data_IF_324582487436
#
_entry.id   IF_324582487436
#
_cell.length_a   1.000
_cell.length_b   1.000
_cell.length_c   1.000
_cell.angle_alpha   90.00
_cell.angle_beta   90.00
_cell.angle_gamma   90.00
#
_symmetry.space_group_name_H-M   'P 1'
#
loop_
_entity.id
_entity.type
_entity.pdbx_description
1 polymer ?
#
# COMPACT_ATOMS: atom_id res chain seq x y z
N UNK A 1 47.15 -4.06 45.38
CA UNK A 1 47.12 -4.38 43.93
C UNK A 1 46.86 -5.54 43.39
N UNK A 2 45.79 -5.73 42.86
CA UNK A 2 45.23 -6.86 42.27
C UNK A 2 44.69 -6.44 40.37
N UNK A 3 45.13 -6.75 39.81
CA UNK A 3 44.73 -6.32 38.32
C UNK A 3 44.72 -7.63 37.98
N UNK A 4 43.30 -7.92 37.10
CA UNK A 4 43.07 -9.03 36.08
C UNK A 4 41.54 -9.38 35.62
N UNK A 5 41.05 -8.31 35.40
CA UNK A 5 40.66 -8.26 33.65
C UNK A 5 39.20 -8.65 33.94
N UNK A 6 38.05 -7.45 33.65
CA UNK A 6 37.06 -7.69 33.56
C UNK A 6 36.60 -8.54 32.37
N UNK A 7 37.02 -9.80 32.05
CA UNK A 7 36.68 -10.38 29.99
C UNK A 7 35.65 -11.20 30.29
N UNK A 8 34.71 -10.88 30.93
CA UNK A 8 33.89 -12.09 31.13
C UNK A 8 32.16 -11.07 30.81
N UNK A 9 31.97 -10.00 30.43
CA UNK A 9 30.93 -9.15 30.10
C UNK A 9 30.59 -8.17 28.93
N UNK A 10 31.53 -8.71 28.18
CA UNK A 10 31.55 -8.45 26.73
C UNK A 10 31.32 -9.40 25.46
N UNK A 11 30.28 -10.37 25.74
CA UNK A 11 29.70 -11.45 24.46
C UNK A 11 28.56 -11.63 25.05
N UNK A 12 27.63 -11.33 25.32
CA UNK A 12 26.17 -11.21 24.68
C UNK A 12 25.90 -10.76 23.48
N UNK A 13 26.24 -10.98 22.73
CA UNK A 13 26.14 -10.78 21.53
C UNK A 13 25.06 -10.21 21.01
N UNK A 14 24.76 -9.31 20.45
CA UNK A 14 23.67 -8.31 19.60
C UNK A 14 23.59 -9.48 18.14
N UNK A 15 22.82 -10.75 18.50
CA UNK A 15 21.82 -11.46 17.33
C UNK A 15 20.49 -10.73 17.27
N UNK A 16 20.74 -9.43 16.70
CA UNK A 16 19.35 -8.72 15.75
C UNK A 16 19.13 -9.54 14.90
N UNK A 17 18.48 -10.62 14.94
CA UNK A 17 17.83 -11.60 14.13
C UNK A 17 17.23 -9.76 13.01
N UNK A 18 17.39 -9.70 12.28
CA UNK A 18 16.70 -8.81 11.12
C UNK A 18 15.66 -9.66 10.54
N UNK A 19 14.11 -9.66 11.21
CA UNK A 19 13.20 -9.69 10.53
C UNK A 19 13.45 -9.20 9.27
N UNK A 20 13.06 -9.66 8.22
CA UNK A 20 13.00 -9.08 7.43
C UNK A 20 11.23 -9.36 7.09
N UNK A 21 10.33 -8.21 7.36
CA UNK A 21 9.00 -8.69 7.70
C UNK A 21 8.32 -8.14 6.30
N UNK A 22 7.11 -8.85 5.40
CA UNK A 22 6.62 -7.95 4.27
C UNK A 22 5.73 -7.12 4.80
N UNK A 23 5.73 -5.83 4.35
CA UNK A 23 4.64 -4.83 4.27
C UNK A 23 4.61 -4.66 2.62
N UNK A 24 2.97 -4.11 2.26
CA UNK A 24 2.73 -3.48 1.05
C UNK A 24 3.22 -2.07 1.27
N UNK A 25 3.88 -2.01 -0.08
CA UNK A 25 4.58 -0.38 -0.67
C UNK A 25 3.03 0.57 -0.52
N UNK A 26 3.39 1.47 0.04
CA UNK A 26 2.53 2.68 -0.08
C UNK A 26 2.45 3.17 -1.50
N UNK A 27 0.90 3.70 -1.56
CA UNK A 27 0.86 4.29 -3.12
C UNK A 27 1.93 5.36 -2.99
N UNK A 28 2.05 5.76 -4.30
CA UNK A 28 3.13 6.74 -4.66
C UNK A 28 1.81 8.02 -4.44
N UNK A 29 1.60 8.51 -3.61
CA UNK A 29 0.54 9.89 -2.96
C UNK A 29 1.10 11.23 -4.49
N UNK A 30 2.24 11.50 -4.01
CA UNK A 30 3.00 13.28 -4.21
C UNK A 30 2.46 12.88 -6.33
N UNK A 31 3.07 11.96 -6.74
CA UNK A 31 2.81 11.29 -8.56
C UNK A 31 1.34 11.28 -8.73
N UNK A 32 0.40 11.08 -7.76
CA UNK A 32 -1.22 10.96 -7.90
C UNK A 32 -1.48 11.91 -8.16
N UNK A 33 -1.51 13.26 -6.78
CA UNK A 33 -1.93 14.08 -6.79
C UNK A 33 -1.13 15.12 -7.95
N UNK A 34 0.34 14.80 -8.41
CA UNK A 34 1.12 15.57 -9.51
C UNK A 34 0.01 15.59 -10.75
N UNK A 35 -0.47 14.08 -10.77
CA UNK A 35 -1.20 13.62 -12.09
C UNK A 35 -2.30 13.78 -12.40
N UNK A 36 -3.33 14.04 -11.03
CA UNK A 36 -4.63 13.75 -11.04
C UNK A 36 -5.35 14.97 -10.78
N UNK A 37 -4.87 15.85 -9.47
CA UNK A 37 -5.75 16.61 -9.23
C UNK A 37 -4.65 17.44 -10.18
N UNK A 38 -5.39 18.06 -10.75
CA UNK A 38 -5.51 19.16 -11.88
C UNK A 38 -6.28 20.76 -11.13
N UNK A 39 -6.94 20.93 -10.57
CA UNK A 39 -7.31 22.06 -9.67
C UNK A 39 -6.63 22.41 -8.30
N UNK A 40 -5.66 21.50 -8.07
CA UNK A 40 -4.98 22.06 -6.35
C UNK A 40 -5.59 22.04 -5.72
N UNK A 41 -6.51 21.27 -5.45
CA UNK A 41 -7.43 21.31 -4.40
C UNK A 41 -7.32 20.43 -3.18
N UNK A 42 -6.19 19.64 -3.24
CA UNK A 42 -6.78 18.42 -2.53
C UNK A 42 -7.65 17.58 -2.23
N UNK A 43 -8.78 17.55 -3.28
CA UNK A 43 -9.19 16.44 -3.53
C UNK A 43 -9.34 15.66 -4.24
N UNK A 44 -10.43 14.89 -4.83
CA UNK A 44 -10.13 14.39 -6.34
C UNK A 44 -11.82 14.30 -7.07
N UNK A 45 -12.40 15.07 -8.05
CA UNK A 45 -13.81 15.25 -8.39
C UNK A 45 -13.78 14.09 -9.44
N UNK A 46 -14.93 13.98 -9.67
CA UNK A 46 -14.94 12.90 -10.51
C UNK A 46 -14.38 13.05 -11.95
N UNK A 47 -14.47 14.22 -12.63
CA UNK A 47 -13.76 14.94 -13.81
C UNK A 47 -12.44 14.31 -14.01
N UNK A 48 -11.40 14.44 -12.55
CA UNK A 48 -10.25 14.16 -12.39
C UNK A 48 -9.90 12.69 -12.37
N UNK A 49 -10.91 11.81 -11.78
CA UNK A 49 -11.03 10.33 -11.13
C UNK A 49 -11.24 9.61 -12.54
N UNK A 50 -11.80 10.07 -13.50
CA UNK A 50 -12.03 9.47 -14.65
C UNK A 50 -11.01 9.27 -15.45
N UNK A 51 -9.22 10.08 -15.31
CA UNK A 51 -8.10 9.72 -15.82
C UNK A 51 -7.78 8.92 -15.35
N UNK A 52 -8.02 8.50 -14.29
CA UNK A 52 -6.97 7.32 -13.61
C UNK A 52 -7.18 6.06 -14.23
N UNK A 53 -6.17 5.39 -14.32
CA UNK A 53 -5.79 4.33 -14.84
C UNK A 53 -5.60 3.05 -13.72
N UNK A 54 -4.97 4.00 -13.30
CA UNK A 54 -4.10 2.44 -11.75
C UNK A 54 -3.62 3.09 -10.67
N UNK A 55 -3.08 3.01 -9.61
CA UNK A 55 -2.54 3.28 -8.59
C UNK A 55 -1.43 2.83 -8.09
N UNK A 56 -0.41 3.21 -8.63
CA UNK A 56 0.71 2.65 -8.67
C UNK A 56 1.37 2.60 -7.24
N UNK A 57 2.12 1.60 -6.81
CA UNK A 57 2.32 0.43 -7.35
C UNK A 57 1.24 -0.61 -7.57
N UNK A 58 -0.03 -0.23 -7.13
CA UNK A 58 -1.23 -1.20 -7.30
C UNK A 58 -1.29 -1.33 -8.40
N UNK A 59 -1.91 -2.05 -9.80
CA UNK A 59 -2.94 -2.33 -10.77
C UNK A 59 -4.36 -1.41 -9.88
N UNK A 60 -5.03 -1.59 -11.36
CA UNK A 60 -6.67 -1.47 -11.08
C UNK A 60 -7.06 -2.21 -10.59
N UNK A 61 -8.14 -2.30 -9.36
CA UNK A 61 -8.77 -3.72 -8.68
C UNK A 61 -9.46 -4.23 -9.40
N UNK A 62 -9.26 -5.49 -9.18
CA UNK A 62 -9.45 -6.57 -9.89
C UNK A 62 -11.37 -7.43 -9.81
N UNK A 63 -11.89 -6.78 -8.75
CA UNK A 63 -13.15 -7.00 -9.02
C UNK A 63 -14.01 -6.46 -9.88
N UNK A 64 -14.63 -7.26 -10.28
CA UNK A 64 -15.95 -7.59 -11.00
C UNK A 64 -17.00 -6.21 -11.27
N UNK A 65 -16.92 -5.71 -9.95
CA UNK A 65 -18.05 -4.43 -10.00
C UNK A 65 -17.52 -3.01 -10.51
N UNK A 66 -15.90 -3.15 -10.56
CA UNK A 66 -15.14 -2.34 -10.79
C UNK A 66 -14.34 -2.27 -12.31
N UNK A 67 -15.21 -3.08 -13.08
CA UNK A 67 -14.50 -3.49 -14.34
C UNK A 67 -15.54 -3.05 -15.39
N UNK A 68 -15.23 -2.66 -16.85
CA UNK A 68 -15.76 -2.20 -18.26
C UNK A 68 -15.72 -0.49 -18.14
N UNK A 69 -16.51 0.28 -19.06
CA UNK A 69 -16.31 1.15 -19.38
C UNK A 69 -16.63 2.42 -18.27
N UNK A 70 -17.81 2.22 -17.54
CA UNK A 70 -18.08 2.75 -15.86
C UNK A 70 -17.54 2.49 -14.87
N UNK A 71 -15.94 1.78 -15.00
CA UNK A 71 -15.10 1.70 -14.55
C UNK A 71 -14.78 2.28 -13.55
N UNK A 72 -13.99 3.46 -13.63
CA UNK A 72 -13.80 5.14 -12.48
C UNK A 72 -15.23 5.68 -12.07
N UNK A 73 -16.58 5.62 -12.65
CA UNK A 73 -17.07 6.47 -12.39
C UNK A 73 -18.13 4.93 -11.18
N UNK A 74 -17.85 4.13 -11.02
CA UNK A 74 -18.13 2.87 -10.05
C UNK A 74 -17.64 2.98 -9.07
N UNK A 75 -16.16 3.39 -9.14
CA UNK A 75 -15.26 3.36 -7.85
C UNK A 75 -15.27 4.66 -7.16
N UNK A 76 -15.16 5.75 -7.84
CA UNK A 76 -15.45 6.60 -7.51
C UNK A 76 -16.45 6.70 -6.99
N UNK A 77 -17.72 5.92 -6.76
CA UNK A 77 -19.24 6.38 -6.36
C UNK A 77 -18.40 5.52 -4.68
N UNK A 78 -18.14 4.39 -5.42
CA UNK A 78 -18.17 3.35 -4.00
C UNK A 78 -17.10 4.32 -2.49
N UNK A 79 -15.89 4.77 -2.86
CA UNK A 79 -15.43 5.54 -2.17
C UNK A 79 -16.14 6.99 -1.42
N UNK A 80 -16.52 7.43 -2.38
CA UNK A 80 -17.54 8.78 -1.96
C UNK A 80 -18.42 8.62 -1.57
N UNK A 81 -18.62 8.19 0.05
CA UNK A 81 -19.19 7.91 1.07
C UNK A 81 -20.11 9.09 1.82
N UNK A 82 -19.36 10.34 1.92
CA UNK A 82 -20.61 11.25 2.38
C UNK A 82 -21.44 11.90 0.85
N UNK A 83 -21.05 10.97 -0.26
CA UNK A 83 -21.62 11.52 -2.06
C UNK A 83 -21.91 12.85 -2.12
N UNK A 84 -20.32 13.49 -1.67
CA UNK A 84 -20.57 15.33 -2.07
C UNK A 84 -19.65 15.49 -3.40
N UNK A 85 -19.27 14.42 -3.90
CA UNK A 85 -18.99 14.72 -5.31
C UNK A 85 -17.74 15.08 -5.35
N UNK A 86 -16.78 14.73 -4.40
CA UNK A 86 -15.41 14.57 -4.32
C UNK A 86 -15.00 13.99 -3.26
N UNK A 87 -13.26 13.30 -3.55
CA UNK A 87 -12.84 11.89 -2.87
C UNK A 87 -11.84 13.18 -1.91
N UNK A 88 -11.75 13.04 -0.36
CA UNK A 88 -10.95 13.11 0.33
C UNK A 88 -9.64 12.29 0.51
N UNK A 89 -8.73 12.34 0.96
CA UNK A 89 -7.75 11.41 1.68
C UNK A 89 -8.32 10.19 2.19
N UNK A 90 -9.06 10.73 3.28
CA UNK A 90 -9.40 9.68 3.93
C UNK A 90 -10.58 8.50 3.63
N UNK A 91 -11.29 9.32 2.37
CA UNK A 91 -12.04 8.32 1.53
C UNK A 91 -11.59 7.84 0.68
N UNK A 92 -10.48 7.98 0.10
CA UNK A 92 -9.46 7.65 -0.88
C UNK A 92 -8.62 6.28 -0.49
N UNK A 93 -8.11 6.63 0.74
CA UNK A 93 -7.55 5.69 1.40
C UNK A 93 -8.67 4.61 1.32
N UNK A 94 -9.72 4.16 1.27
CA UNK A 94 -10.38 2.93 1.46
C UNK A 94 -10.01 1.97 0.47
N UNK A 95 -9.46 2.54 -0.57
CA UNK A 95 -8.91 2.04 -2.11
C UNK A 95 -8.11 0.76 -1.42
N UNK A 96 -7.28 0.79 -0.59
CA UNK A 96 -6.18 0.00 -0.53
C UNK A 96 -7.22 -1.36 0.45
N UNK A 97 -8.69 -1.51 0.60
CA UNK A 97 -9.67 -2.42 1.25
C UNK A 97 -9.52 -3.27 -0.20
N UNK A 98 -9.85 -3.01 -0.92
CA UNK A 98 -10.01 -3.56 -2.53
C UNK A 98 -8.40 -4.41 -3.38
N UNK A 99 -7.29 -3.83 -2.36
CA UNK A 99 -5.99 -4.71 -2.89
C UNK A 99 -6.19 -5.93 -2.46
N UNK A 100 -5.75 -6.91 -2.72
CA UNK A 100 -5.06 -8.73 -2.25
C UNK A 100 -3.71 -8.10 -0.60
N UNK A 101 -3.90 -8.40 -0.13
CA UNK A 101 -2.95 -8.05 0.64
C UNK A 101 -1.62 -8.92 -0.26
N UNK A 102 -0.50 -8.04 -0.11
CA UNK A 102 1.01 -8.68 -0.97
C UNK A 102 1.36 -10.13 0.00
N UNK A 103 1.37 -9.65 0.86
CA UNK A 103 2.14 -10.50 1.87
C UNK A 103 1.01 -11.89 2.28
N UNK A 104 0.09 -11.71 1.59
CA UNK A 104 -1.15 -13.21 2.56
C UNK A 104 -0.56 -14.14 2.37
N UNK A 105 0.74 -14.41 1.73
CA UNK A 105 1.77 -15.77 1.38
C UNK A 105 2.68 -15.66 1.65
N UNK A 106 3.32 -15.26 2.57
CA UNK A 106 4.74 -14.80 3.35
C UNK A 106 4.52 -15.41 4.73
N UNK A 107 6.07 -16.17 4.63
CA UNK A 107 6.86 -16.39 3.78
C UNK A 107 6.66 -17.49 2.87
N UNK A 108 6.94 -17.14 1.59
CA UNK A 108 6.88 -18.48 0.36
C UNK A 108 7.41 -19.67 1.12
N UNK A 109 6.88 -20.66 1.04
CA UNK A 109 7.70 -22.39 1.53
C UNK A 109 8.17 -21.77 0.04
N UNK A 110 9.39 -22.63 0.43
CA UNK A 110 10.56 -23.09 -0.71
C UNK A 110 9.35 -24.20 -1.24
N UNK A 111 9.46 -24.32 -2.42
CA UNK A 111 9.05 -25.10 -3.40
C UNK A 111 9.89 -26.35 -3.84
N UNK A 112 10.61 -27.50 -2.81
CA UNK A 112 11.47 -28.34 -2.45
C UNK A 112 10.22 -29.41 -2.64
N UNK A 113 10.17 -29.92 -4.43
CA UNK A 113 10.18 -31.50 -4.64
C UNK A 113 11.14 -31.94 -3.93
N UNK A 114 11.14 -33.24 -2.85
CA UNK A 114 12.17 -34.09 -3.00
C UNK A 114 11.63 -35.09 -4.03
N UNK A 115 12.05 -35.54 -5.04
CA UNK A 115 11.57 -36.79 -5.54
C UNK A 115 11.73 -38.28 -5.08
#
# INVERSE_FOLDING_TARGET
>A
MNKIIYATLMTLSTLSTASFGCEPASMDWEGFYKTYDSNKNNTFELNEFLKVTDFAPYPWPDDRQFQGKDKNTKLFKYLDENNDGKLTEDEFVKIYTLFPNPCANWPRKPKWKFW
#
